data_IF_455666845320
#
_entry.id   IF_455666845320
#
_cell.length_a   1.000
_cell.length_b   1.000
_cell.length_c   1.000
_cell.angle_alpha   90.00
_cell.angle_beta   90.00
_cell.angle_gamma   90.00
#
_symmetry.space_group_name_H-M   'P 1'
#
loop_
_entity.id
_entity.type
_entity.pdbx_description
1 polymer ?
#
# COMPACT_ATOMS: atom_id res chain seq x y z
N UNK A 1 0.81 -24.80 -6.55
CA UNK A 1 1.70 -23.62 -6.59
C UNK A 1 2.82 -23.70 -7.75
N UNK A 2 2.95 -22.76 -8.85
CA UNK A 2 4.53 -22.50 -9.32
C UNK A 2 4.61 -21.90 -9.13
N UNK A 3 6.32 -21.73 -8.54
CA UNK A 3 7.17 -20.24 -8.36
C UNK A 3 7.58 -20.07 -9.54
N UNK A 4 7.67 -18.79 -10.33
CA UNK A 4 8.29 -18.57 -11.75
C UNK A 4 9.17 -17.32 -11.43
N UNK A 5 10.47 -17.31 -12.05
CA UNK A 5 11.38 -16.29 -11.99
C UNK A 5 11.76 -15.12 -13.12
N UNK A 6 11.24 -15.99 -14.20
CA UNK A 6 11.22 -15.37 -15.40
C UNK A 6 10.24 -14.29 -15.97
N UNK A 7 10.56 -13.58 -16.65
CA UNK A 7 9.05 -12.74 -17.52
C UNK A 7 8.93 -13.78 -18.56
N UNK A 8 9.72 -14.52 -19.54
CA UNK A 8 9.77 -15.64 -20.41
C UNK A 8 8.81 -16.73 -19.89
N UNK A 9 9.36 -17.25 -18.84
CA UNK A 9 8.60 -18.24 -17.73
C UNK A 9 6.70 -17.57 -17.69
N UNK A 10 7.04 -16.85 -17.13
CA UNK A 10 5.84 -16.11 -16.68
C UNK A 10 4.34 -15.77 -17.96
N UNK A 11 4.67 -14.89 -18.54
CA UNK A 11 4.44 -14.83 -20.40
C UNK A 11 4.02 -15.94 -21.19
N UNK A 12 4.74 -17.16 -20.66
CA UNK A 12 4.30 -18.58 -21.48
C UNK A 12 3.32 -19.37 -20.88
N UNK A 13 3.38 -19.08 -19.40
CA UNK A 13 1.82 -19.94 -18.35
C UNK A 13 0.67 -18.56 -18.92
N UNK A 14 1.10 -17.20 -18.87
CA UNK A 14 0.05 -16.51 -19.25
C UNK A 14 -1.01 -16.42 -20.01
N UNK A 15 -0.37 -17.28 -21.53
CA UNK A 15 -0.90 -17.44 -22.36
C UNK A 15 -2.12 -18.26 -22.47
N UNK A 16 -2.14 -19.36 -21.06
CA UNK A 16 -3.42 -20.52 -21.32
C UNK A 16 -4.03 -20.59 -20.00
N UNK A 17 -4.05 -19.23 -19.67
CA UNK A 17 -4.14 -19.25 -17.68
C UNK A 17 -5.47 -18.73 -17.90
N UNK A 18 -6.50 -18.37 -19.16
CA UNK A 18 -7.94 -17.29 -18.20
C UNK A 18 -7.42 -16.54 -18.14
N UNK A 19 -9.01 -15.78 -17.34
CA UNK A 19 -8.97 -14.61 -16.09
C UNK A 19 -7.96 -14.79 -15.21
N UNK A 20 -7.22 -13.85 -14.47
CA UNK A 20 -6.17 -14.15 -13.92
C UNK A 20 -6.26 -12.57 -13.19
N UNK A 21 -6.06 -12.77 -11.52
CA UNK A 21 -6.14 -11.76 -10.86
C UNK A 21 -5.02 -11.72 -10.04
N UNK A 22 -4.45 -10.29 -9.91
CA UNK A 22 -3.05 -9.92 -9.37
C UNK A 22 -2.77 -9.37 -8.13
N UNK A 23 -1.92 -9.97 -7.05
CA UNK A 23 -1.67 -9.16 -5.80
C UNK A 23 0.02 -8.79 -5.80
N UNK A 24 0.18 -7.75 -5.96
CA UNK A 24 2.21 -7.33 -6.10
C UNK A 24 2.17 -7.10 -4.49
N UNK A 25 3.42 -7.73 -4.45
CA UNK A 25 4.37 -7.60 -3.11
C UNK A 25 5.44 -7.29 -2.89
N UNK A 26 6.15 -6.99 -1.95
CA UNK A 26 7.69 -6.79 -1.29
C UNK A 26 7.78 -8.25 -0.67
N UNK A 27 6.74 -9.37 -0.63
CA UNK A 27 7.08 -10.66 0.71
C UNK A 27 7.09 -9.89 1.83
N UNK A 28 7.64 -10.72 2.78
CA UNK A 28 7.12 -11.04 4.06
C UNK A 28 5.60 -10.88 4.27
N UNK A 29 5.02 -11.69 4.26
CA UNK A 29 3.48 -11.95 3.44
C UNK A 29 2.86 -12.17 5.00
N UNK A 30 1.91 -11.37 5.59
CA UNK A 30 0.99 -11.45 6.63
C UNK A 30 -0.13 -11.65 6.31
N UNK A 31 -1.41 -11.60 7.18
CA UNK A 31 -2.49 -11.81 6.95
C UNK A 31 -3.56 -10.47 6.00
N UNK A 32 -2.90 -9.54 6.48
CA UNK A 32 -3.38 -8.34 5.65
C UNK A 32 -3.17 -8.35 4.06
N UNK A 33 -2.21 -9.07 3.36
CA UNK A 33 -1.34 -9.64 2.40
C UNK A 33 -2.38 -10.72 1.76
N UNK A 34 -2.37 -12.04 2.93
CA UNK A 34 -3.39 -13.15 2.48
C UNK A 34 -5.10 -12.66 2.64
N UNK A 35 -5.48 -11.64 2.99
CA UNK A 35 -6.85 -10.66 2.65
C UNK A 35 -6.92 -10.48 1.02
N UNK A 36 -5.95 -9.91 0.66
CA UNK A 36 -5.81 -9.49 -0.46
C UNK A 36 -6.03 -10.45 -1.55
N UNK A 37 -5.30 -11.47 -1.61
CA UNK A 37 -5.07 -12.92 -2.20
C UNK A 37 -6.49 -13.57 -2.02
N UNK A 38 -7.59 -13.35 -0.81
CA UNK A 38 -8.44 -14.07 -1.23
C UNK A 38 -10.00 -13.31 -1.63
N UNK A 39 -9.37 -12.09 -1.91
CA UNK A 39 -10.15 -11.44 -2.25
C UNK A 39 -10.04 -11.41 -3.83
N UNK A 40 -8.63 -11.67 -4.35
CA UNK A 40 -8.34 -11.97 -5.43
C UNK A 40 -9.21 -13.16 -6.17
N UNK A 41 -8.93 -13.97 -5.34
CA UNK A 41 -9.51 -15.87 -5.75
C UNK A 41 -10.97 -15.13 -6.06
N UNK A 42 -11.90 -13.92 -5.26
CA UNK A 42 -13.36 -13.95 -5.64
C UNK A 42 -13.56 -13.43 -7.19
N UNK A 43 -12.49 -13.07 -7.87
CA UNK A 43 -12.08 -12.03 -9.14
C UNK A 43 -11.73 -13.30 -10.23
N UNK A 44 -11.52 -13.89 -10.30
CA UNK A 44 -10.46 -14.96 -11.37
C UNK A 44 -10.29 -16.45 -10.78
N UNK A 45 -10.04 -17.22 -11.59
CA UNK A 45 -9.66 -18.39 -11.07
C UNK A 45 -8.57 -18.84 -10.91
N UNK A 46 -7.50 -17.82 -11.48
CA UNK A 46 -5.74 -17.51 -11.43
C UNK A 46 -5.55 -16.63 -10.98
N UNK A 47 -4.84 -16.51 -9.16
CA UNK A 47 -4.29 -16.03 -8.66
C UNK A 47 -2.52 -15.41 -8.71
N UNK A 48 -2.20 -14.46 -9.34
CA UNK A 48 -0.57 -14.43 -9.60
C UNK A 48 -0.57 -13.63 -8.05
N UNK A 49 0.80 -14.06 -7.61
CA UNK A 49 1.15 -12.90 -6.52
C UNK A 49 2.87 -12.44 -6.68
N UNK A 50 3.15 -11.04 -7.44
CA UNK A 50 4.89 -10.96 -7.24
C UNK A 50 5.06 -10.60 -5.82
N UNK A 51 6.19 -11.15 -5.26
CA UNK A 51 7.31 -10.53 -4.54
C UNK A 51 8.45 -10.12 -4.70
N UNK A 52 8.99 -9.11 -5.14
CA UNK A 52 9.55 -8.40 -5.71
C UNK A 52 9.97 -7.12 -4.80
N UNK A 53 11.74 -7.01 -4.11
CA UNK A 53 11.65 -5.55 -3.53
C UNK A 53 11.92 -4.67 -3.89
N UNK A 54 11.37 -3.82 -4.63
CA UNK A 54 11.50 -2.61 -5.51
C UNK A 54 12.78 -1.92 -4.71
N UNK A 55 13.66 -1.87 -5.61
CA UNK A 55 14.86 -0.51 -4.76
C UNK A 55 14.50 0.95 -5.17
N UNK A 56 13.91 0.71 -6.42
CA UNK A 56 13.02 2.22 -6.93
C UNK A 56 12.43 3.47 -6.15
N UNK A 57 11.72 1.93 -5.46
CA UNK A 57 10.86 2.94 -4.27
C UNK A 57 11.06 2.82 -3.07
N UNK A 58 12.43 3.29 -2.67
CA UNK A 58 13.30 3.33 -1.13
C UNK A 58 13.94 4.40 -1.12
N UNK A 59 14.13 5.37 -0.62
CA UNK A 59 14.90 6.06 -0.22
C UNK A 59 16.55 6.46 0.68
N UNK A 60 16.91 7.81 0.31
CA UNK A 60 18.21 7.03 1.12
C UNK A 60 18.02 6.80 2.34
N UNK A 61 18.16 6.30 2.86
CA UNK A 61 18.24 5.24 4.27
C UNK A 61 17.32 4.83 5.34
N UNK A 62 16.75 4.20 3.97
CA UNK A 62 15.21 3.56 4.21
C UNK A 62 15.64 2.21 4.43
N UNK A 63 14.34 0.79 4.60
CA UNK A 63 15.06 0.11 4.93
C UNK A 63 15.50 -1.19 3.95
N UNK A 64 15.70 -0.56 2.56
CA UNK A 64 15.63 -1.06 1.39
C UNK A 64 16.76 -2.71 1.91
N UNK A 65 17.99 -2.74 2.34
CA UNK A 65 19.21 -3.90 2.61
C UNK A 65 18.50 -4.52 3.43
N UNK A 66 17.87 -3.89 4.71
CA UNK A 66 17.08 -4.45 5.55
C UNK A 66 16.13 -5.32 5.36
N UNK A 67 15.09 -4.93 4.20
CA UNK A 67 13.80 -5.56 4.52
C UNK A 67 13.94 -6.88 4.17
N UNK A 68 12.85 -7.70 4.85
CA UNK A 68 12.73 -9.25 5.00
C UNK A 68 12.55 -10.27 3.76
N UNK A 69 13.69 -10.98 3.40
CA UNK A 69 13.26 -11.59 2.53
C UNK A 69 12.95 -13.02 2.71
N UNK A 70 11.57 -13.48 2.63
CA UNK A 70 11.32 -14.61 3.46
C UNK A 70 10.53 -15.65 2.38
N UNK A 71 10.96 -15.60 0.96
CA UNK A 71 10.79 -16.56 -0.20
C UNK A 71 10.00 -17.46 0.08
N UNK A 72 10.77 -18.48 1.35
CA UNK A 72 10.17 -20.03 1.01
C UNK A 72 8.61 -20.07 2.04
N UNK A 73 8.83 -19.02 3.40
CA UNK A 73 7.56 -19.08 4.15
C UNK A 73 6.55 -18.72 3.70
N UNK A 74 6.64 -17.10 2.95
CA UNK A 74 6.12 -16.70 1.81
C UNK A 74 4.82 -17.93 0.76
N UNK A 75 5.71 -18.49 0.15
CA UNK A 75 5.50 -19.95 -0.85
C UNK A 75 4.53 -20.37 -0.38
N UNK A 76 4.83 -21.18 1.13
CA UNK A 76 4.06 -22.12 2.08
C UNK A 76 2.69 -21.53 1.90
N UNK A 77 2.56 -20.02 2.34
CA UNK A 77 1.07 -19.51 2.94
C UNK A 77 0.39 -19.49 1.53
N UNK A 78 1.43 -18.90 0.47
CA UNK A 78 0.19 -18.85 -0.79
C UNK A 78 -0.22 -20.21 -0.97
N UNK A 79 0.50 -20.84 -0.99
CA UNK A 79 0.02 -22.19 -1.39
C UNK A 79 -0.92 -22.92 -0.35
N UNK A 80 -1.00 -22.22 0.96
CA UNK A 80 -2.12 -22.34 1.55
C UNK A 80 -3.66 -22.19 1.28
N UNK A 81 -3.42 -20.34 0.80
CA UNK A 81 -4.29 -20.08 -0.13
C UNK A 81 -5.06 -20.34 -1.91
N UNK A 82 -3.87 -21.21 -1.95
CA UNK A 82 -4.18 -22.01 -3.52
C UNK A 82 -4.19 -20.75 -4.52
N UNK A 83 -2.93 -20.15 -3.91
CA UNK A 83 -2.10 -19.74 -5.20
C UNK A 83 -1.80 -19.92 -6.51
N UNK A 84 -2.26 -19.22 -7.97
CA UNK A 84 -1.79 -20.54 -9.01
C UNK A 84 -0.01 -19.90 -9.44
N UNK A 85 0.72 -18.85 -9.14
CA UNK A 85 2.05 -18.60 -9.78
C UNK A 85 2.28 -17.53 -8.24
N UNK A 86 3.50 -17.58 -7.86
CA UNK A 86 3.95 -16.95 -7.62
C UNK A 86 5.38 -16.23 -8.27
N UNK A 87 4.81 -15.35 -9.01
CA UNK A 87 6.23 -14.01 -9.69
C UNK A 87 7.15 -13.70 -8.85
N UNK A 88 8.59 -14.27 -8.68
CA UNK A 88 9.29 -13.90 -7.98
C UNK A 88 11.11 -13.53 -8.42
N UNK A 89 10.94 -12.66 -9.10
CA UNK A 89 12.12 -12.32 -10.41
C UNK A 89 12.72 -11.86 -9.27
N UNK A 90 14.22 -11.58 -10.09
CA UNK A 90 15.45 -11.27 -9.60
C UNK A 90 15.53 -9.71 -9.86
N UNK A 91 16.75 -8.70 -9.02
CA UNK A 91 16.51 -7.52 -10.32
C UNK A 91 16.74 -7.49 -11.48
N UNK A 92 17.87 -8.45 -11.46
CA UNK A 92 18.03 -8.02 -13.46
C UNK A 92 17.19 -8.37 -13.96
N UNK A 93 16.32 -9.21 -13.60
CA UNK A 93 15.31 -10.07 -14.46
C UNK A 93 13.97 -8.87 -14.45
N UNK A 94 13.86 -7.55 -13.26
CA UNK A 94 12.89 -6.63 -14.09
C UNK A 94 13.56 -5.12 -14.27
N UNK A 95 15.16 -5.17 -14.08
CA UNK A 95 16.01 -4.18 -14.24
C UNK A 95 17.60 -4.80 -14.95
N UNK A 96 17.10 -5.06 -16.37
CA UNK A 96 18.72 -5.42 -16.51
C UNK A 96 19.32 -4.21 -16.87
N UNK A 97 19.36 -2.98 -17.43
CA UNK A 97 20.09 -2.30 -17.03
C UNK A 97 19.92 -1.63 -15.55
N UNK A 98 21.59 -0.95 -15.06
CA UNK A 98 22.13 -1.22 -13.73
C UNK A 98 20.63 0.79 -13.47
N UNK A 99 20.83 1.15 -14.73
CA UNK A 99 19.89 2.37 -14.55
C UNK A 99 18.15 2.38 -15.46
N UNK A 100 17.29 2.37 -14.28
CA UNK A 100 15.77 2.41 -15.50
C UNK A 100 16.28 4.11 -16.06
N UNK A 101 15.85 4.09 -17.23
CA UNK A 101 15.66 5.47 -17.89
C UNK A 101 14.44 5.88 -18.04
N UNK A 102 13.35 4.73 -18.49
CA UNK A 102 12.10 5.43 -18.49
C UNK A 102 11.63 4.78 -17.18
N UNK A 103 10.41 6.09 -16.86
CA UNK A 103 9.95 5.99 -15.31
C UNK A 103 8.67 6.23 -15.55
N UNK A 104 7.35 5.71 -14.98
CA UNK A 104 6.24 6.66 -14.61
C UNK A 104 6.17 7.77 -14.07
N UNK A 105 6.22 8.76 -14.18
CA UNK A 105 6.14 9.96 -13.34
C UNK A 105 4.39 10.04 -13.23
N UNK A 106 3.91 9.79 -11.61
CA UNK A 106 2.68 10.99 -11.19
C UNK A 106 2.98 12.25 -11.13
N UNK A 107 1.49 12.42 -10.92
CA UNK A 107 1.12 14.02 -11.37
C UNK A 107 1.28 14.40 -10.08
N UNK A 108 1.23 15.98 -9.50
CA UNK A 108 1.97 16.67 -8.04
C UNK A 108 1.27 15.47 -6.37
N UNK A 109 0.19 15.03 -6.40
CA UNK A 109 0.49 14.08 -5.58
C UNK A 109 1.13 13.55 -4.96
N UNK A 110 1.90 13.08 -5.88
CA UNK A 110 3.49 11.81 -5.75
C UNK A 110 4.46 13.07 -4.50
N UNK A 111 4.27 14.33 -4.43
CA UNK A 111 4.95 15.50 -3.71
C UNK A 111 4.53 15.68 -2.46
N UNK A 112 2.99 15.46 -2.56
CA UNK A 112 2.29 15.56 -0.94
C UNK A 112 2.42 14.44 -0.31
N UNK A 113 1.28 14.29 1.53
CA UNK A 113 1.39 13.28 2.19
C UNK A 113 2.74 12.64 2.56
N UNK A 114 2.74 11.32 2.11
CA UNK A 114 3.82 10.41 2.36
C UNK A 114 4.55 10.76 1.22
N UNK A 115 4.33 11.41 -0.15
CA UNK A 115 5.76 11.64 -0.75
C UNK A 115 6.33 12.86 -0.11
N UNK A 116 5.99 13.64 -0.09
CA UNK A 116 6.87 15.20 1.18
C UNK A 116 7.85 14.42 1.42
N UNK A 117 7.96 13.50 2.29
CA UNK A 117 8.35 12.50 3.19
C UNK A 117 9.19 11.94 2.66
N UNK A 118 9.10 11.57 1.14
CA UNK A 118 9.76 10.09 0.91
C UNK A 118 9.85 10.55 -1.12
N UNK A 119 11.01 11.53 -1.37
CA UNK A 119 11.17 11.82 -2.46
C UNK A 119 10.98 10.82 -3.72
N UNK A 120 10.57 10.95 -4.47
CA UNK A 120 10.78 9.57 -5.59
C UNK A 120 10.08 8.33 -5.60
N UNK A 121 9.65 8.06 -4.25
CA UNK A 121 9.00 6.84 -3.96
C UNK A 121 7.67 6.40 -4.74
N UNK A 122 6.70 6.88 -5.03
CA UNK A 122 5.85 7.07 -5.98
C UNK A 122 6.12 6.90 -7.58
N UNK A 123 7.10 7.16 -7.31
CA UNK A 123 7.53 7.27 -9.28
C UNK A 123 8.21 5.98 -8.99
N UNK A 124 8.92 4.91 -8.27
CA UNK A 124 9.43 3.85 -8.32
C UNK A 124 8.46 2.74 -8.08
N UNK A 125 7.16 3.33 -7.37
CA UNK A 125 6.40 2.80 -7.31
C UNK A 125 5.33 2.12 -8.38
N UNK A 126 4.76 3.61 -9.08
CA UNK A 126 4.14 3.81 -10.17
C UNK A 126 4.97 3.10 -11.63
N UNK A 127 6.67 3.12 -11.50
CA UNK A 127 7.17 2.51 -12.84
C UNK A 127 7.36 0.88 -12.66
N UNK A 128 7.32 0.41 -11.28
CA UNK A 128 7.19 -0.78 -11.29
C UNK A 128 6.04 -1.60 -11.30
N UNK A 129 5.00 -1.10 -10.55
CA UNK A 129 3.22 -1.58 -10.78
C UNK A 129 3.30 -1.39 -12.28
N UNK A 130 3.34 -0.37 -13.28
CA UNK A 130 2.97 -0.45 -14.53
C UNK A 130 4.22 -1.91 -15.35
N UNK A 131 5.42 -2.05 -15.25
CA UNK A 131 6.11 -3.20 -15.35
C UNK A 131 5.48 -4.36 -15.44
N UNK A 132 5.33 -4.84 -13.91
CA UNK A 132 4.32 -6.07 -13.49
C UNK A 132 3.19 -5.70 -14.35
N UNK A 133 2.38 -5.04 -14.60
CA UNK A 133 1.15 -5.39 -15.03
C UNK A 133 1.35 -5.45 -16.06
N UNK A 134 2.52 -4.69 -17.56
CA UNK A 134 2.65 -5.10 -18.57
C UNK A 134 3.52 -6.90 -18.38
N UNK A 135 4.07 -7.39 -17.26
CA UNK A 135 4.73 -8.54 -17.41
C UNK A 135 3.19 -9.34 -17.72
N UNK A 136 2.89 -9.52 -15.87
CA UNK A 136 1.35 -10.63 -15.72
C UNK A 136 0.32 -10.23 -16.86
N UNK A 137 -0.09 -9.09 -17.07
CA UNK A 137 -1.49 -8.82 -17.83
C UNK A 137 -2.46 -8.86 -17.80
N UNK A 138 -2.73 -8.96 -16.03
CA UNK A 138 -3.79 -9.21 -15.25
C UNK A 138 -5.32 -8.72 -15.73
N UNK A 139 -6.42 -9.52 -15.57
CA UNK A 139 -7.97 -8.97 -15.96
C UNK A 139 -8.35 -7.77 -14.33
N UNK A 140 -7.84 -8.31 -13.15
CA UNK A 140 -7.79 -7.76 -11.60
C UNK A 140 -6.87 -7.60 -11.47
N UNK A 141 -6.54 -6.09 -10.18
CA UNK A 141 -5.35 -6.31 -9.56
C UNK A 141 -5.71 -5.69 -8.31
N UNK A 142 -5.79 -6.56 -6.98
CA UNK A 142 -5.68 -5.69 -5.65
C UNK A 142 -5.02 -5.25 -4.56
N UNK A 143 -5.40 -4.17 -4.41
CA UNK A 143 -4.40 -3.31 -3.74
C UNK A 143 -5.28 -3.34 -2.23
N UNK A 144 -4.08 -2.82 -1.42
CA UNK A 144 -4.07 -2.58 0.08
C UNK A 144 -4.90 -1.18 0.26
N UNK A 145 -6.26 -0.72 0.93
CA UNK A 145 -6.45 0.86 1.38
C UNK A 145 -5.28 1.07 2.07
N UNK A 146 -4.56 0.42 3.12
CA UNK A 146 -4.19 1.14 4.30
C UNK A 146 -2.68 1.70 3.55
N UNK A 147 -2.00 1.44 2.23
CA UNK A 147 -1.43 2.26 1.44
C UNK A 147 -2.18 3.49 0.45
N UNK A 148 -2.95 4.28 1.28
CA UNK A 148 -3.92 4.56 0.24
C UNK A 148 -3.49 5.43 -0.31
N UNK A 149 -2.61 6.77 -0.70
CA UNK A 149 -2.23 7.23 -1.05
C UNK A 149 -1.53 6.23 -2.63
N UNK A 150 -1.21 5.85 -2.67
CA UNK A 150 -0.26 4.20 -3.49
C UNK A 150 -2.15 4.19 -4.42
N UNK A 151 -3.00 3.76 -3.89
CA UNK A 151 -3.99 2.80 -4.48
C UNK A 151 -4.83 4.37 -4.94
N UNK A 152 -4.70 5.54 -4.80
CA UNK A 152 -5.61 6.47 -6.10
C UNK A 152 -4.26 6.77 -7.18
N UNK A 153 -2.83 6.45 -6.67
CA UNK A 153 -2.20 7.03 -7.32
C UNK A 153 -1.88 6.21 -8.69
N UNK A 154 -2.57 4.97 -8.28
CA UNK A 154 -2.24 3.37 -9.18
C UNK A 154 -3.47 3.40 -9.86
N UNK A 155 -4.97 4.05 -9.24
CA UNK A 155 -6.53 3.62 -10.01
C UNK A 155 -5.76 5.22 -11.20
N UNK A 156 -5.14 6.66 -11.09
CA UNK A 156 -5.08 7.39 -11.59
C UNK A 156 -4.08 6.48 -13.13
N UNK A 157 -3.24 6.13 -12.61
CA UNK A 157 -2.18 5.78 -14.12
C UNK A 157 -3.18 4.58 -14.74
N UNK A 158 -3.69 3.96 -14.20
CA UNK A 158 -4.69 2.88 -14.50
C UNK A 158 -5.63 3.53 -15.87
N UNK A 159 -6.14 4.26 -15.48
CA UNK A 159 -7.48 5.58 -16.00
C UNK A 159 -6.30 5.89 -16.97
N UNK A 160 -5.65 6.80 -16.70
CA UNK A 160 -5.00 7.93 -17.73
C UNK A 160 -4.15 7.10 -18.93
N UNK A 161 -3.53 5.51 -18.58
CA UNK A 161 -2.35 4.95 -19.29
C UNK A 161 -3.72 4.05 -20.21
N UNK A 162 -4.84 3.82 -19.74
CA UNK A 162 -5.67 3.03 -20.46
C UNK A 162 -5.40 1.90 -20.55
N UNK A 163 -4.88 1.25 -19.11
CA UNK A 163 -4.82 -0.25 -18.67
C UNK A 163 -6.43 -0.72 -18.53
N UNK A 164 -6.55 -2.19 -18.94
CA UNK A 164 -7.36 -2.94 -19.49
C UNK A 164 -7.76 -3.46 -17.89
N UNK A 165 -7.38 -2.97 -16.69
CA UNK A 165 -7.51 -3.73 -15.63
C UNK A 165 -8.32 -3.47 -14.53
N UNK A 166 -9.45 -3.74 -13.69
CA UNK A 166 -9.77 -3.53 -12.84
C UNK A 166 -9.13 -3.82 -11.34
N UNK A 167 -8.89 -2.09 -10.68
CA UNK A 167 -8.31 -2.18 -9.67
C UNK A 167 -9.24 -2.31 -8.24
N UNK A 168 -8.77 -3.35 -7.97
CA UNK A 168 -9.88 -3.59 -6.81
C UNK A 168 -9.33 -3.58 -5.49
N UNK A 169 -9.83 -2.13 -4.70
CA UNK A 169 -9.67 -1.60 -3.11
C UNK A 169 -9.70 -2.71 -2.46
N UNK A 170 -8.83 -3.03 -1.09
CA UNK A 170 -9.38 -4.29 -0.34
C UNK A 170 -8.96 -3.41 1.20
N UNK A 171 -9.83 -3.45 2.11
CA UNK A 171 -10.00 -2.87 3.43
C UNK A 171 -9.04 -3.25 4.41
N UNK A 172 -8.33 -2.13 5.12
CA UNK A 172 -7.01 -2.76 5.88
C UNK A 172 -7.30 -3.31 7.00
N UNK A 173 -6.41 -4.59 6.81
CA UNK A 173 -6.01 -5.94 7.63
C UNK A 173 -6.22 -5.19 9.08
N UNK A 174 -6.09 -5.52 10.49
CA UNK A 174 -6.27 -5.29 11.64
C UNK A 174 -5.75 -6.07 12.65
N UNK A 175 -4.98 -5.81 14.07
CA UNK A 175 -4.96 -6.29 15.01
C UNK A 175 -6.34 -6.31 15.46
N UNK A 176 -6.39 -7.28 16.76
CA UNK A 176 -7.55 -7.07 17.41
C UNK A 176 -7.60 -5.90 18.12
N UNK A 177 -6.66 -5.16 18.48
CA UNK A 177 -6.43 -3.65 19.15
C UNK A 177 -7.03 -2.41 18.13
N UNK A 178 -6.72 -2.78 16.44
CA UNK A 178 -6.91 -1.53 16.15
C UNK A 178 -5.50 -1.58 14.96
N UNK A 179 -4.29 -1.58 15.16
CA UNK A 179 -3.27 -1.86 14.61
C UNK A 179 -3.33 -1.99 13.15
N UNK A 180 -3.10 -1.15 12.27
CA UNK A 180 -3.14 -1.53 11.05
C UNK A 180 -2.09 -2.69 10.75
N UNK A 181 -1.91 -3.79 10.25
CA UNK A 181 -0.87 -5.15 9.92
C UNK A 181 -0.07 -4.05 8.92
N UNK A 182 1.26 -4.52 9.19
CA UNK A 182 2.68 -4.31 8.53
C UNK A 182 3.79 -5.50 8.47
N UNK A 183 4.22 -5.36 7.32
CA UNK A 183 5.58 -6.04 7.73
C UNK A 183 6.35 -4.97 8.52
N UNK A 184 6.32 -3.50 8.85
CA UNK A 184 7.37 -2.94 10.09
C UNK A 184 6.88 -3.51 11.48
N UNK A 185 5.86 -3.20 11.82
CA UNK A 185 5.13 -4.28 12.71
C UNK A 185 6.44 -4.75 13.93
N UNK A 186 6.68 -5.35 13.06
CA UNK A 186 8.16 -6.43 13.77
C UNK A 186 9.23 -5.99 14.43
N UNK A 187 9.26 -4.32 13.83
CA UNK A 187 10.55 -3.28 14.54
C UNK A 187 10.13 -2.91 15.51
N UNK A 188 8.70 -3.32 15.85
CA UNK A 188 8.60 -2.17 17.46
C UNK A 188 9.08 -2.95 18.45
N UNK A 189 9.29 -2.61 19.47
CA UNK A 189 9.58 -2.94 20.92
C UNK A 189 8.46 -3.40 21.79
N UNK A 190 8.00 -3.98 22.76
CA UNK A 190 7.09 -4.18 23.23
C UNK A 190 6.46 -3.31 23.61
N UNK A 191 6.80 -1.86 24.09
CA UNK A 191 6.74 -1.12 24.31
C UNK A 191 5.53 -0.89 23.57
N UNK A 192 6.52 -0.10 22.57
CA UNK A 192 6.07 0.34 20.87
C UNK A 192 4.69 -0.27 20.89
N UNK A 193 5.00 -1.52 20.18
CA UNK A 193 3.67 -2.47 20.19
C UNK A 193 2.53 -2.21 20.98
N UNK A 194 2.55 -1.86 21.96
CA UNK A 194 1.09 -1.36 23.05
C UNK A 194 0.80 0.08 22.58
N UNK A 195 1.95 0.96 22.25
CA UNK A 195 1.47 1.84 21.85
C UNK A 195 0.63 2.37 20.77
N UNK A 196 1.20 1.37 19.79
CA UNK A 196 1.21 1.68 18.40
C UNK A 196 -0.20 1.73 17.87
N UNK A 197 -0.92 0.90 18.42
CA UNK A 197 -2.79 1.19 17.91
C UNK A 197 -3.51 2.90 18.29
N UNK A 198 -2.67 3.52 19.04
CA UNK A 198 -2.93 5.00 19.16
C UNK A 198 -3.45 5.95 17.93
N UNK A 199 -2.20 5.46 16.76
CA UNK A 199 -2.54 6.55 15.52
C UNK A 199 -4.49 5.85 14.87
N UNK A 200 -4.43 4.88 14.89
CA UNK A 200 -5.86 4.42 14.42
C UNK A 200 -6.90 4.87 15.56
N UNK A 201 -6.45 5.07 16.48
CA UNK A 201 -7.43 5.36 17.89
C UNK A 201 -8.10 7.09 17.41
N UNK A 202 -6.87 7.33 17.01
CA UNK A 202 -6.63 9.32 16.92
C UNK A 202 -7.30 9.68 15.30
N UNK A 203 -7.43 8.58 14.55
CA UNK A 203 -8.16 8.60 13.19
C UNK A 203 -9.68 8.61 13.38
N UNK A 204 -9.98 7.85 14.74
CA UNK A 204 -11.38 7.26 14.73
C UNK A 204 -12.14 8.08 15.44
N UNK A 205 -11.21 9.86 16.63
CA UNK A 205 -11.21 10.87 17.16
C UNK A 205 -11.88 12.01 15.84
N UNK A 206 -10.73 11.62 15.18
CA UNK A 206 -11.25 12.58 13.94
C UNK A 206 -12.45 12.45 13.32
N UNK A 207 -12.68 11.27 13.29
CA UNK A 207 -14.07 10.60 12.39
C UNK A 207 -15.17 11.22 13.03
N UNK A 208 -14.99 10.98 14.81
CA UNK A 208 -16.02 10.87 15.46
C UNK A 208 -16.54 12.58 15.42
N UNK A 209 -15.69 13.48 15.46
CA UNK A 209 -16.02 14.67 15.49
C UNK A 209 -16.49 15.40 13.90
N UNK A 210 -16.18 14.48 12.91
CA UNK A 210 -16.67 15.09 11.79
C UNK A 210 -17.92 14.35 11.29
N UNK A 211 -18.52 13.44 12.13
CA UNK A 211 -19.66 12.86 11.95
C UNK A 211 -20.73 13.49 12.79
N UNK A 212 -19.87 14.41 13.72
CA UNK A 212 -20.97 15.26 14.93
C UNK A 212 -20.57 16.88 14.32
N UNK A 213 -20.33 16.79 13.29
CA UNK A 213 -20.87 18.25 12.55
C UNK A 213 -19.40 19.16 12.91
N UNK A 214 -17.93 18.58 13.75
CA UNK A 214 -17.21 19.43 13.91
C UNK A 214 -16.36 19.79 12.28
N UNK A 215 -16.63 20.30 11.78
CA UNK A 215 -15.93 20.47 10.33
C UNK A 215 -14.90 21.76 10.16
N UNK A 216 -14.01 22.26 11.83
CA UNK A 216 -13.01 22.73 11.69
C UNK A 216 -11.92 21.82 11.50
N UNK A 217 -11.37 20.76 10.67
CA UNK A 217 -10.65 20.32 9.95
C UNK A 217 -9.31 20.84 10.45
N UNK A 218 -8.71 21.80 10.52
CA UNK A 218 -7.18 22.43 10.77
C UNK A 218 -6.84 22.52 12.20
N UNK A 219 -8.05 22.59 13.03
CA UNK A 219 -8.10 22.37 14.48
C UNK A 219 -8.15 20.71 14.30
N UNK A 220 -8.97 19.86 14.09
CA UNK A 220 -8.78 18.20 14.01
C UNK A 220 -7.97 18.33 13.90
N UNK A 221 -7.05 18.42 12.70
CA UNK A 221 -5.83 17.94 12.42
C UNK A 221 -4.46 18.56 13.47
N UNK A 222 -4.52 19.58 14.55
CA UNK A 222 -3.41 19.67 15.12
C UNK A 222 -3.77 19.51 16.37
N UNK A 223 -4.68 18.99 17.05
CA UNK A 223 -5.45 18.93 17.82
C UNK A 223 -4.71 16.75 17.99
N UNK A 224 -4.76 16.55 17.08
CA UNK A 224 -4.48 14.63 17.17
C UNK A 224 -3.38 14.70 16.76
N UNK A 225 -2.60 15.69 16.06
CA UNK A 225 -0.89 15.66 16.25
C UNK A 225 -0.45 16.60 17.41
N UNK A 226 -0.62 17.06 18.30
CA UNK A 226 -0.68 17.35 19.78
C UNK A 226 -0.91 16.31 20.42
N UNK A 227 -1.93 15.35 20.35
CA UNK A 227 -2.08 14.11 21.11
C UNK A 227 -0.93 12.94 20.87
N UNK A 228 -0.59 12.79 19.69
CA UNK A 228 0.48 11.85 19.37
C UNK A 228 1.33 12.25 19.95
N UNK A 229 2.14 13.85 19.32
CA UNK A 229 3.63 14.44 20.01
C UNK A 229 3.63 14.13 21.60
N UNK A 230 2.22 14.19 22.87
CA UNK A 230 2.83 14.13 23.81
C UNK A 230 2.82 13.25 23.91
N UNK A 231 2.19 11.89 23.50
CA UNK A 231 2.44 10.56 23.10
C UNK A 231 4.10 9.70 22.92
N UNK A 232 4.73 10.94 22.91
CA UNK A 232 6.05 10.41 22.03
C UNK A 232 6.52 9.77 20.94
N UNK A 233 5.24 10.35 19.94
CA UNK A 233 5.50 10.18 18.17
C UNK A 233 6.30 11.40 17.76
N UNK A 234 6.51 11.02 16.77
CA UNK A 234 7.09 12.11 15.43
C UNK A 234 6.03 12.49 14.31
N UNK A 235 5.21 12.93 14.58
CA UNK A 235 4.12 13.36 13.73
C UNK A 235 5.46 13.88 12.28
N UNK A 236 4.81 13.07 10.74
CA UNK A 236 5.51 13.75 9.49
C UNK A 236 3.87 14.49 9.43
N UNK A 237 2.76 13.87 9.32
CA UNK A 237 1.50 14.61 9.21
C UNK A 237 0.50 13.73 9.51
N UNK A 238 -0.69 14.65 9.75
CA UNK A 238 -2.19 14.10 9.76
C UNK A 238 -3.27 14.92 9.24
N UNK A 239 -3.85 14.77 7.90
CA UNK A 239 -4.38 15.29 7.11
C UNK A 239 -5.97 14.49 6.60
N UNK A 240 -7.02 15.51 6.75
CA UNK A 240 -8.27 15.26 6.19
C UNK A 240 -8.28 15.75 4.49
N UNK A 241 -8.22 14.64 4.08
CA UNK A 241 -8.62 14.73 2.23
C UNK A 241 -9.60 14.09 1.78
N UNK A 242 -10.30 14.87 0.76
CA UNK A 242 -10.97 14.23 -0.67
C UNK A 242 -10.80 12.13 -0.54
N UNK A 243 -11.74 12.13 -0.50
CA UNK A 243 -11.29 10.37 -0.59
C UNK A 243 -10.81 10.20 -1.74
N UNK A 244 -11.19 10.30 -2.93
CA UNK A 244 -11.05 9.64 -4.19
C UNK A 244 -10.34 10.72 -4.73
N UNK A 245 -9.98 11.79 -4.33
CA UNK A 245 -8.86 12.43 -5.51
C UNK A 245 -7.12 12.56 -4.35
N UNK A 246 -7.30 12.64 -3.25
CA UNK A 246 -6.84 13.42 -2.30
C UNK A 246 -6.62 14.49 -2.05
N UNK A 247 -7.23 15.17 -2.79
CA UNK A 247 -7.27 16.94 -3.00
C UNK A 247 -7.51 17.56 -1.19
N UNK A 248 -6.99 18.38 -1.26
CA UNK A 248 -7.75 19.73 0.18
C UNK A 248 -8.63 19.33 0.63
N UNK A 249 -9.45 18.66 1.34
CA UNK A 249 -11.23 19.12 1.89
C UNK A 249 -11.51 19.89 2.03
N UNK A 250 -12.78 19.88 1.63
CA UNK A 250 -13.37 21.31 1.80
C UNK A 250 -15.04 20.70 2.44
N UNK A 251 -15.04 22.32 3.54
CA UNK A 251 -16.82 21.90 4.46
C UNK A 251 -17.63 21.80 3.15
N UNK A 252 -18.56 21.03 3.07
CA UNK A 252 -19.42 20.26 2.20
C UNK A 252 -18.85 19.10 1.08
N UNK A 253 -17.99 18.31 1.19
CA UNK A 253 -17.17 17.40 0.63
C UNK A 253 -18.13 16.20 1.73
N UNK A 254 -18.52 15.19 1.12
CA UNK A 254 -19.28 14.29 1.67
C UNK A 254 -18.45 12.97 2.19
N UNK A 255 -16.93 12.47 1.04
CA UNK A 255 -16.32 11.25 1.12
C UNK A 255 -15.30 11.80 1.53
N UNK A 256 -14.97 11.55 2.36
CA UNK A 256 -13.24 12.12 3.46
C UNK A 256 -12.25 11.12 3.39
N UNK A 257 -11.24 11.01 3.93
CA UNK A 257 -10.46 10.30 4.34
C UNK A 257 -9.30 11.14 5.25
N UNK A 258 -9.38 10.44 6.36
CA UNK A 258 -8.24 11.29 7.44
C UNK A 258 -6.99 10.18 6.93
N UNK A 259 -5.72 10.12 7.06
CA UNK A 259 -4.98 10.29 6.85
C UNK A 259 -3.38 10.58 7.67
N UNK A 260 -2.53 9.98 8.18
CA UNK A 260 -1.31 10.10 9.30
C UNK A 260 -0.28 8.72 9.02
N UNK A 261 0.93 9.70 9.03
CA UNK A 261 2.03 9.12 9.14
C UNK A 261 2.81 9.54 10.24
N UNK A 262 3.34 8.80 11.03
CA UNK A 262 4.25 9.52 12.01
C UNK A 262 5.09 8.01 12.37
N UNK A 263 5.68 8.23 13.26
CA UNK A 263 7.38 7.62 14.24
C UNK A 263 7.12 7.18 15.56
N UNK A 264 7.31 6.23 15.30
CA UNK A 264 6.83 5.56 16.77
C UNK A 264 8.51 5.07 16.94
N UNK A 265 9.10 5.45 18.45
CA UNK A 265 10.49 5.24 17.73
C UNK A 265 11.35 5.52 16.40
N UNK A 266 12.34 4.19 16.08
CA UNK A 266 12.63 4.17 14.85
C UNK A 266 11.60 3.88 13.53
N UNK A 267 10.05 3.35 13.79
CA UNK A 267 9.74 3.01 13.01
C UNK A 267 8.26 3.54 12.49
N UNK A 268 8.68 4.28 11.24
CA UNK A 268 7.35 4.60 10.44
C UNK A 268 6.32 3.53 10.29
N UNK A 269 5.33 4.32 10.79
CA UNK A 269 3.99 3.48 10.73
C UNK A 269 2.72 4.27 10.12
N UNK A 270 2.13 4.15 8.89
CA UNK A 270 0.83 4.89 8.31
C UNK A 270 -0.28 4.25 8.64
N UNK A 271 -1.45 5.04 8.79
CA UNK A 271 -2.70 4.60 8.73
C UNK A 271 -3.76 5.59 8.22
N UNK A 272 -4.97 5.17 7.61
CA UNK A 272 -6.19 6.15 7.24
C UNK A 272 -7.32 5.33 7.46
N UNK A 273 -8.36 6.44 7.34
CA UNK A 273 -10.04 5.50 8.03
C UNK A 273 -10.94 6.94 6.71
N UNK A 274 -11.23 6.27 5.91
CA UNK A 274 -12.48 6.71 5.30
C UNK A 274 -13.83 6.76 6.50
N UNK A 275 -14.11 8.22 6.17
CA UNK A 275 -15.48 8.58 6.88
C UNK A 275 -16.29 9.22 6.09
N UNK A 276 -17.77 8.52 5.77
CA UNK A 276 -18.82 9.43 4.63
C UNK A 276 -19.55 10.30 6.13
N UNK A 277 -19.88 11.50 5.26
CA UNK A 277 -20.75 12.34 5.84
C UNK A 277 -22.22 12.43 5.47
N UNK A 278 -22.93 13.11 5.93
CA UNK A 278 -24.66 12.44 5.92
C UNK A 278 -24.77 13.60 4.94
#
# INVERSE_FOLDING_TARGET
MQIIHTIKELREWRKTAGKVAFVPTMGNLHEGHLALVREAKKRADNVVVSIFVNRLQFGQGEDFDKYPRTLQQDADKLTGEGVAVVFAPDEKELYPNVEQRFNVEPPHLQNELCGKFRPGHFRGVATVVTKLFNIVQPDTACFGKKDYQQLVIIKGFVEDLNFNIDIVPVDTGRASDGLALSSRNQYLSEAERAEAPRLYQELQNIAAALKNDNLDYAQLEAECVRRLTDAGWVVDYVEIRHAHSLAVAHVGDKELVVLAAARLGTTRLIDNLEVALA
#
